data_IF_301559171361
#
_entry.id   IF_301559171361
#
_cell.length_a   1.000
_cell.length_b   1.000
_cell.length_c   1.000
_cell.angle_alpha   90.00
_cell.angle_beta   90.00
_cell.angle_gamma   90.00
#
_symmetry.space_group_name_H-M   'P 1'
#
loop_
_entity.id
_entity.type
_entity.pdbx_description
1 polymer ?
#
# COMPACT_ATOMS: atom_id res chain seq x y z
N UNK A 1 -15.92 37.68 -12.86
CA UNK A 1 -16.07 36.20 -13.95
C UNK A 1 -16.13 34.91 -12.85
N UNK A 2 -14.76 34.97 -12.53
CA UNK A 2 -14.61 33.86 -11.88
C UNK A 2 -15.87 33.62 -10.15
N UNK A 3 -15.79 34.30 -9.83
CA UNK A 3 -16.42 34.40 -8.21
C UNK A 3 -18.32 34.18 -8.55
N UNK A 4 -18.83 34.76 -9.46
CA UNK A 4 -20.18 34.09 -10.10
C UNK A 4 -19.93 32.68 -10.95
N UNK A 5 -19.29 32.59 -11.68
CA UNK A 5 -19.14 31.16 -12.00
C UNK A 5 -19.12 30.42 -10.46
N UNK A 6 -18.25 30.61 -9.79
CA UNK A 6 -18.19 29.68 -8.55
C UNK A 6 -19.79 29.63 -7.72
N UNK A 7 -20.56 30.76 -7.59
CA UNK A 7 -21.71 31.07 -6.94
C UNK A 7 -22.71 30.37 -7.95
N UNK A 8 -22.69 30.36 -9.54
CA UNK A 8 -23.69 29.64 -10.27
C UNK A 8 -23.64 28.21 -10.08
N UNK A 9 -22.19 27.12 -9.91
CA UNK A 9 -21.89 26.22 -9.69
C UNK A 9 -22.53 25.58 -8.07
N UNK A 10 -22.04 26.37 -7.21
CA UNK A 10 -22.47 26.27 -5.83
C UNK A 10 -24.34 25.75 -5.74
N UNK A 11 -25.16 26.90 -6.42
CA UNK A 11 -26.29 26.87 -6.58
C UNK A 11 -26.57 25.57 -7.05
N UNK A 12 -26.50 25.38 -8.44
CA UNK A 12 -26.57 23.89 -8.86
C UNK A 12 -26.42 22.92 -8.83
N UNK A 13 -24.98 22.51 -7.66
CA UNK A 13 -24.97 21.50 -6.99
C UNK A 13 -26.10 21.63 -5.91
N UNK A 14 -26.23 22.78 -5.43
CA UNK A 14 -27.09 23.18 -3.83
C UNK A 14 -28.58 22.46 -4.20
N UNK A 15 -29.05 22.80 -5.56
CA UNK A 15 -30.08 22.26 -6.10
C UNK A 15 -30.53 21.00 -6.30
N UNK A 16 -30.02 20.25 -6.98
CA UNK A 16 -29.42 18.94 -6.90
C UNK A 16 -29.47 18.45 -5.91
N UNK A 17 -28.78 18.60 -4.50
CA UNK A 17 -28.76 17.94 -3.62
C UNK A 17 -30.16 17.94 -2.23
N UNK A 18 -30.46 19.26 -2.79
CA UNK A 18 -31.63 19.51 -2.10
C UNK A 18 -32.62 18.88 -2.37
N UNK A 19 -33.05 18.39 -3.89
CA UNK A 19 -33.75 17.59 -4.50
C UNK A 19 -34.10 16.38 -3.93
N UNK A 20 -32.01 15.47 -4.18
CA UNK A 20 -32.25 14.21 -3.94
C UNK A 20 -32.87 14.03 -2.11
N UNK A 21 -32.11 14.96 -1.35
CA UNK A 21 -32.34 14.97 0.12
C UNK A 21 -34.24 14.94 0.47
N UNK A 22 -35.00 15.80 -0.35
CA UNK A 22 -35.99 15.63 -0.58
C UNK A 22 -36.76 14.81 -1.12
N UNK A 23 -36.68 13.91 -1.81
CA UNK A 23 -36.86 12.36 -2.49
C UNK A 23 -36.45 11.25 -1.53
N UNK A 24 -35.39 11.75 -0.68
CA UNK A 24 -35.22 10.61 0.55
C UNK A 24 -35.77 10.84 1.53
N UNK A 25 -36.38 12.15 2.06
CA UNK A 25 -37.38 12.33 2.97
C UNK A 25 -39.06 11.94 2.89
N UNK A 26 -38.97 11.75 1.17
CA UNK A 26 -40.55 11.35 1.11
C UNK A 26 -40.50 9.80 1.20
N UNK A 27 -39.68 9.41 0.57
CA UNK A 27 -39.46 7.77 0.39
C UNK A 27 -39.05 7.36 2.09
N UNK A 28 -38.67 7.98 3.11
CA UNK A 28 -38.34 7.05 4.01
C UNK A 28 -39.44 7.20 4.92
N UNK A 29 -40.37 8.54 4.80
CA UNK A 29 -41.94 8.38 5.22
C UNK A 29 -42.43 7.96 5.03
N UNK A 30 -42.46 8.09 3.58
CA UNK A 30 -43.69 6.64 3.34
C UNK A 30 -43.31 5.11 3.04
N UNK A 31 -42.03 4.83 3.18
CA UNK A 31 -42.26 3.35 3.75
C UNK A 31 -41.45 2.80 4.80
N UNK A 32 -41.51 4.09 5.91
CA UNK A 32 -41.42 3.65 7.08
C UNK A 32 -42.76 4.12 8.00
N UNK A 33 -43.85 3.64 7.17
CA UNK A 33 -44.98 3.51 7.76
C UNK A 33 -45.51 1.97 7.67
N UNK A 34 -44.61 1.66 6.92
CA UNK A 34 -44.93 -0.19 6.30
C UNK A 34 -44.08 -1.03 6.80
N UNK A 35 -42.66 -0.63 7.03
CA UNK A 35 -41.19 -1.31 7.04
C UNK A 35 -40.10 -1.14 8.16
N UNK A 36 -39.49 -1.56 8.99
CA UNK A 36 -38.29 -1.14 9.62
C UNK A 36 -37.47 -0.11 9.25
N UNK A 37 -37.31 1.03 9.86
CA UNK A 37 -36.56 2.07 9.21
C UNK A 37 -34.76 1.70 8.66
N UNK A 38 -34.44 0.40 9.53
CA UNK A 38 -33.49 0.11 9.04
C UNK A 38 -33.62 -0.76 7.79
N UNK A 39 -35.04 -0.88 7.03
CA UNK A 39 -35.14 -1.40 5.22
C UNK A 39 -35.32 0.13 4.67
N UNK A 40 -36.20 0.48 5.09
CA UNK A 40 -36.95 1.87 4.88
C UNK A 40 -35.59 2.95 4.16
N UNK A 41 -34.18 2.93 5.25
CA UNK A 41 -33.93 4.35 4.80
C UNK A 41 -32.72 3.60 3.81
N UNK A 42 -31.70 2.38 3.43
CA UNK A 42 -30.90 2.35 2.40
C UNK A 42 -31.84 1.88 0.95
N UNK A 43 -33.51 2.01 0.74
CA UNK A 43 -34.44 2.47 -0.04
C UNK A 43 -34.38 3.69 -0.80
N UNK A 44 -34.94 4.56 0.64
CA UNK A 44 -34.82 6.02 0.32
C UNK A 44 -33.90 6.54 -0.12
N UNK A 45 -32.36 6.21 0.60
CA UNK A 45 -30.97 6.46 -0.44
C UNK A 45 -30.97 5.93 -1.62
N UNK A 46 -31.48 4.83 -2.14
CA UNK A 46 -31.63 4.45 -3.31
C UNK A 46 -32.51 5.57 -4.52
N UNK A 47 -33.44 5.52 -4.44
CA UNK A 47 -34.63 6.41 -4.47
C UNK A 47 -33.74 8.01 -4.81
N UNK A 48 -33.27 8.37 -4.06
CA UNK A 48 -32.54 9.59 -3.45
C UNK A 48 -30.83 9.53 -4.64
N UNK A 49 -30.74 8.68 -4.74
CA UNK A 49 -29.48 8.61 -5.76
C UNK A 49 -29.68 8.32 -7.23
N UNK A 50 -31.23 7.87 -7.64
CA UNK A 50 -31.47 8.20 -8.85
C UNK A 50 -32.01 9.39 -9.35
N UNK A 51 -32.26 9.64 -7.82
CA UNK A 51 -33.10 11.53 -7.98
C UNK A 51 -31.58 12.46 -8.55
N UNK A 52 -30.75 12.40 -7.76
CA UNK A 52 -29.65 12.58 -8.15
C UNK A 52 -28.81 12.46 -9.13
N UNK A 53 -28.58 11.67 -10.13
CA UNK A 53 -28.14 11.19 -10.67
C UNK A 53 -28.78 11.93 -11.93
N UNK A 54 -30.01 11.84 -12.08
CA UNK A 54 -31.18 12.70 -13.14
C UNK A 54 -30.52 14.17 -13.04
N UNK A 55 -30.53 14.46 -11.48
CA UNK A 55 -30.56 15.96 -11.67
C UNK A 55 -29.16 16.27 -11.83
N UNK A 56 -28.12 15.35 -12.18
CA UNK A 56 -26.46 15.58 -12.04
C UNK A 56 -26.27 15.25 -13.38
N UNK A 57 -27.47 14.52 -14.55
CA UNK A 57 -27.25 14.52 -15.80
C UNK A 57 -27.49 15.90 -16.35
N UNK A 58 -28.94 16.46 -15.56
CA UNK A 58 -29.98 17.27 -16.57
C UNK A 58 -29.15 18.60 -16.42
N UNK A 59 -28.05 18.96 -15.25
CA UNK A 59 -28.07 20.45 -14.66
C UNK A 59 -26.54 20.51 -14.54
N UNK A 60 -25.34 19.61 -14.45
CA UNK A 60 -23.74 19.60 -14.08
C UNK A 60 -23.18 18.62 -14.71
N UNK A 61 -23.78 17.43 -15.51
CA UNK A 61 -22.40 16.68 -16.39
C UNK A 61 -21.53 17.04 -17.41
N UNK A 62 -22.31 18.11 -18.11
CA UNK A 62 -21.55 18.28 -19.53
C UNK A 62 -20.43 18.90 -19.37
N UNK A 63 -20.47 19.86 -18.47
CA UNK A 63 -19.48 20.46 -17.85
C UNK A 63 -17.67 20.12 -17.30
N UNK A 64 -17.80 18.92 -16.30
CA UNK A 64 -16.89 18.61 -15.55
C UNK A 64 -16.27 17.18 -15.70
N UNK A 65 -17.16 16.09 -16.82
CA UNK A 65 -16.47 14.65 -17.36
C UNK A 65 -15.63 14.55 -17.81
N UNK A 66 -15.37 15.74 -19.44
CA UNK A 66 -14.95 15.56 -20.22
C UNK A 66 -14.58 13.71 -21.39
N UNK A 67 -16.16 13.61 -20.90
CA UNK A 67 -16.61 12.13 -21.67
C UNK A 67 -15.48 10.91 -20.80
N UNK A 68 -14.39 11.10 -20.04
CA UNK A 68 -13.30 10.06 -19.56
C UNK A 68 -14.17 8.72 -18.60
N UNK A 69 -14.01 7.78 -18.87
CA UNK A 69 -15.11 6.62 -17.45
C UNK A 69 -14.69 7.14 -16.04
N UNK A 70 -15.89 7.41 -16.03
CA UNK A 70 -15.56 8.61 -14.57
C UNK A 70 -15.47 7.42 -13.74
N UNK A 71 -14.76 7.31 -12.24
CA UNK A 71 -13.72 5.52 -11.88
C UNK A 71 -15.17 5.37 -11.42
N UNK A 72 -16.00 3.93 -11.89
CA UNK A 72 -16.57 3.50 -11.69
C UNK A 72 -16.84 2.82 -10.02
N UNK A 73 -15.24 2.80 -9.57
CA UNK A 73 -15.09 2.06 -7.81
C UNK A 73 -15.34 3.09 -7.10
N UNK A 74 -15.49 4.76 -7.31
CA UNK A 74 -16.36 5.65 -6.65
C UNK A 74 -17.48 6.00 -6.19
N UNK A 75 -18.49 5.07 -7.21
CA UNK A 75 -19.58 5.30 -7.44
C UNK A 75 -20.17 3.85 -6.45
N UNK A 76 -19.31 2.88 -6.39
CA UNK A 76 -19.29 1.32 -5.98
C UNK A 76 -19.30 1.64 -4.33
N UNK A 77 -17.92 2.28 -4.17
CA UNK A 77 -17.58 2.48 -2.88
C UNK A 77 -18.87 3.67 -2.17
N UNK A 78 -19.50 4.68 -2.63
CA UNK A 78 -20.49 5.39 -2.21
C UNK A 78 -21.31 4.52 -2.27
N UNK A 79 -22.32 3.69 -2.79
CA UNK A 79 -23.00 2.36 -2.76
C UNK A 79 -22.85 1.80 -1.59
N UNK A 80 -21.96 1.36 -1.37
CA UNK A 80 -21.35 0.15 -0.91
C UNK A 80 -21.78 0.91 0.86
N UNK A 81 -20.82 2.09 0.85
CA UNK A 81 -20.25 2.76 2.75
C UNK A 81 -22.08 3.29 2.87
N UNK A 82 -22.77 4.09 1.85
CA UNK A 82 -24.19 4.93 2.04
C UNK A 82 -25.43 3.71 2.20
N UNK A 83 -25.43 2.36 1.74
CA UNK A 83 -26.21 1.18 2.29
C UNK A 83 -25.70 0.67 3.59
N UNK A 84 -24.83 0.48 3.85
CA UNK A 84 -24.03 0.06 5.41
C UNK A 84 -24.86 0.99 5.83
N UNK A 85 -24.41 2.37 5.85
CA UNK A 85 -24.88 3.53 7.21
C UNK A 85 -26.23 3.22 7.20
N UNK A 86 -26.63 3.94 5.98
CA UNK A 86 -28.65 3.66 5.66
C UNK A 86 -29.16 2.51 6.82
N UNK A 87 -28.67 1.59 6.70
CA UNK A 87 -28.99 0.10 7.34
C UNK A 87 -28.51 -0.16 8.96
N UNK A 88 -27.49 0.71 9.50
CA UNK A 88 -27.00 1.00 10.35
C UNK A 88 -27.68 2.01 11.61
N UNK A 89 -27.80 3.38 11.10
CA UNK A 89 -28.28 4.55 11.09
C UNK A 89 -29.37 4.48 12.40
N UNK A 90 -30.30 3.86 11.62
CA UNK A 90 -31.93 3.36 12.26
C UNK A 90 -31.69 2.66 13.54
N UNK A 91 -30.89 1.35 13.62
CA UNK A 91 -30.26 0.53 14.84
C UNK A 91 -29.94 1.80 16.12
N UNK A 92 -29.20 2.74 15.58
CA UNK A 92 -28.66 3.89 16.71
C UNK A 92 -29.47 4.58 16.86
N UNK A 93 -30.80 4.09 16.68
CA UNK A 93 -32.08 5.62 16.87
C UNK A 93 -31.87 6.63 16.79
N UNK A 94 -30.93 7.07 15.23
CA UNK A 94 -30.45 8.44 14.68
C UNK A 94 -32.15 9.00 14.49
N UNK A 95 -31.89 10.46 14.63
CA UNK A 95 -33.01 10.95 13.94
C UNK A 95 -33.14 11.58 12.67
N UNK A 96 -34.50 11.06 12.15
CA UNK A 96 -34.91 11.50 10.40
C UNK A 96 -33.56 12.78 9.87
N UNK A 97 -33.26 13.73 10.21
CA UNK A 97 -32.66 14.69 9.72
C UNK A 97 -31.05 14.06 9.48
N UNK A 98 -31.00 13.13 10.61
CA UNK A 98 -29.20 12.70 10.59
C UNK A 98 -29.68 11.41 9.62
N UNK A 99 -30.69 10.41 9.01
CA UNK A 99 -31.24 9.38 8.46
C UNK A 99 -30.81 10.08 6.69
N UNK A 100 -31.84 11.37 6.74
CA UNK A 100 -31.87 11.79 5.32
C UNK A 100 -30.49 12.71 4.81
N UNK A 101 -29.81 13.21 5.77
CA UNK A 101 -28.09 14.51 5.25
C UNK A 101 -26.98 13.70 5.37
N UNK A 102 -26.91 12.35 6.34
CA UNK A 102 -25.81 11.52 6.39
C UNK A 102 -25.63 11.55 4.83
N UNK A 103 -25.90 10.44 4.17
CA UNK A 103 -25.71 9.84 2.74
C UNK A 103 -25.30 10.84 1.88
N UNK A 104 -25.99 12.41 1.87
CA UNK A 104 -25.64 13.44 1.21
C UNK A 104 -23.91 14.14 1.40
N UNK A 105 -23.99 14.11 2.80
CA UNK A 105 -22.59 14.66 3.36
C UNK A 105 -21.44 13.74 2.85
N UNK A 106 -22.06 11.89 3.46
CA UNK A 106 -20.70 10.86 2.44
C UNK A 106 -20.64 11.37 1.44
N UNK A 107 -21.90 11.75 0.34
CA UNK A 107 -21.63 11.60 -1.42
C UNK A 107 -20.70 12.61 -1.51
N UNK A 108 -20.95 14.13 -0.30
CA UNK A 108 -19.95 15.62 -0.78
C UNK A 108 -18.42 14.73 -0.37
N UNK A 109 -18.14 13.90 0.61
CA UNK A 109 -16.91 13.83 0.97
C UNK A 109 -16.49 12.80 0.19
N UNK A 110 -17.14 12.10 -0.35
CA UNK A 110 -16.52 11.08 -1.12
C UNK A 110 -16.37 11.29 -2.66
N UNK A 111 -17.03 12.49 -3.12
CA UNK A 111 -17.02 12.90 -4.50
C UNK A 111 -15.64 13.93 -4.69
N UNK A 112 -16.12 15.06 -3.29
CA UNK A 112 -14.47 15.76 -2.77
C UNK A 112 -12.97 14.97 -2.91
N UNK A 113 -12.88 13.67 -2.42
CA UNK A 113 -11.90 13.11 -2.55
C UNK A 113 -11.67 12.15 -4.00
N UNK A 114 -12.67 11.95 -4.29
CA UNK A 114 -12.97 12.00 -6.31
C UNK A 114 -11.83 12.63 -6.96
N UNK A 115 -12.51 13.83 -6.23
CA UNK A 115 -12.24 14.79 -7.82
C UNK A 115 -10.90 15.43 -7.57
N UNK A 116 -10.53 15.51 -6.04
CA UNK A 116 -8.79 15.45 -5.92
C UNK A 116 -7.90 14.46 -5.97
N UNK A 117 -8.71 13.70 -5.89
CA UNK A 117 -7.87 12.52 -6.93
C UNK A 117 -7.27 11.97 -8.30
N UNK A 118 -8.59 12.58 -9.14
CA UNK A 118 -8.92 12.34 -9.98
C UNK A 118 -7.98 13.58 -10.68
N UNK A 119 -8.06 15.10 -10.45
CA UNK A 119 -6.95 16.39 -10.66
C UNK A 119 -5.38 15.65 -10.29
N UNK A 120 -5.53 15.14 -9.05
CA UNK A 120 -4.14 14.49 -9.31
C UNK A 120 -3.36 13.90 -10.23
N UNK A 121 -4.06 12.47 -10.16
CA UNK A 121 -3.68 11.25 -11.26
C UNK A 121 -3.10 12.51 -12.81
N UNK A 122 -4.45 13.47 -13.39
CA UNK A 122 -3.86 14.13 -14.52
C UNK A 122 -2.91 14.74 -14.54
N UNK A 123 -2.10 15.11 -13.50
CA UNK A 123 -0.81 15.89 -13.22
C UNK A 123 0.62 14.68 -13.13
N UNK A 124 -0.17 13.64 -12.66
CA UNK A 124 1.24 12.56 -12.64
C UNK A 124 1.51 11.93 -14.17
N UNK A 125 1.04 11.57 -15.18
CA UNK A 125 1.33 11.31 -16.79
C UNK A 125 2.37 12.51 -17.64
N UNK A 126 2.48 13.33 -16.31
CA UNK A 126 4.20 14.06 -16.70
C UNK A 126 5.29 14.25 -16.00
N UNK A 127 4.76 13.28 -14.88
CA UNK A 127 5.89 12.83 -13.35
C UNK A 127 7.31 12.56 -13.38
N UNK A 128 7.51 12.80 -12.58
CA UNK A 128 9.10 11.62 -12.30
C UNK A 128 8.59 10.71 -11.86
N UNK A 129 9.22 9.67 -12.46
CA UNK A 129 8.68 8.17 -12.37
C UNK A 129 9.49 7.42 -11.11
N UNK A 130 8.54 6.62 -10.94
CA UNK A 130 9.22 5.67 -9.52
C UNK A 130 10.63 5.17 -9.87
N UNK A 131 10.93 4.92 -8.71
CA UNK A 131 12.30 4.02 -8.67
C UNK A 131 11.63 2.23 -8.61
N UNK A 132 12.46 1.17 -9.82
CA UNK A 132 12.39 0.04 -9.57
C UNK A 132 12.81 -0.79 -8.07
N UNK A 133 12.46 -1.28 -7.38
CA UNK A 133 13.37 -2.07 -5.97
C UNK A 133 12.69 -3.32 -6.28
N UNK A 134 13.77 -4.34 -5.42
CA UNK A 134 13.88 -5.64 -5.88
C UNK A 134 13.82 -6.20 -4.34
N UNK A 135 13.42 -6.76 -3.98
CA UNK A 135 13.39 -7.83 -2.47
C UNK A 135 14.21 -8.94 -2.79
N UNK A 136 14.52 -9.10 -1.44
CA UNK A 136 15.22 -10.53 -1.09
C UNK A 136 16.74 -11.18 -2.32
N UNK A 137 17.20 -10.29 -2.55
CA UNK A 137 18.74 -10.33 -2.61
C UNK A 137 19.72 -11.58 -1.17
N UNK A 138 19.96 -12.41 -2.08
CA UNK A 138 20.62 -13.20 -1.08
C UNK A 138 20.36 -14.35 -0.62
N UNK A 139 18.79 -14.94 -1.01
CA UNK A 139 18.05 -15.78 -0.98
C UNK A 139 18.05 -16.69 -1.77
N UNK A 140 18.63 -17.18 -2.99
CA UNK A 140 19.04 -17.97 -3.03
C UNK A 140 19.33 -17.55 -4.59
N UNK A 141 20.41 -18.45 -5.65
CA UNK A 141 21.08 -18.18 -6.60
C UNK A 141 20.60 -17.21 -7.77
N UNK A 142 19.41 -18.04 -7.86
CA UNK A 142 18.48 -18.21 -9.28
C UNK A 142 17.36 -16.96 -9.02
N UNK A 143 17.36 -16.04 -7.75
CA UNK A 143 16.61 -15.07 -7.06
C UNK A 143 17.88 -14.24 -7.17
N UNK A 144 18.71 -14.26 -6.83
CA UNK A 144 19.95 -13.26 -6.56
C UNK A 144 20.51 -12.77 -8.36
N UNK A 145 20.96 -13.94 -9.29
CA UNK A 145 20.49 -13.73 -10.94
C UNK A 145 19.76 -12.65 -11.42
N UNK A 146 18.44 -12.74 -11.15
CA UNK A 146 17.04 -12.11 -11.64
C UNK A 146 17.40 -10.73 -11.34
N UNK A 147 17.83 -10.43 -10.11
CA UNK A 147 18.38 -8.82 -9.43
C UNK A 147 19.23 -8.70 -10.04
N UNK A 148 20.58 -9.00 -10.03
CA UNK A 148 21.53 -8.46 -10.97
C UNK A 148 21.19 -8.45 -12.21
N UNK A 149 20.86 -9.35 -12.79
CA UNK A 149 20.28 -9.04 -14.04
C UNK A 149 19.79 -7.60 -14.67
N UNK A 150 18.96 -7.40 -14.02
CA UNK A 150 17.95 -6.56 -13.99
C UNK A 150 18.53 -4.88 -13.65
N UNK A 151 19.97 -4.98 -12.33
CA UNK A 151 20.38 -4.24 -11.65
C UNK A 151 21.72 -3.54 -12.92
N UNK A 152 21.86 -4.98 -13.90
CA UNK A 152 23.17 -4.73 -14.79
C UNK A 152 22.60 -3.93 -16.17
N UNK A 153 21.51 -4.47 -16.39
CA UNK A 153 21.05 -3.63 -17.34
C UNK A 153 19.79 -2.67 -17.44
N UNK A 154 20.53 -1.39 -15.89
CA UNK A 154 20.47 -0.20 -15.95
C UNK A 154 18.60 -0.23 -15.24
N UNK A 155 17.51 -1.40 -14.80
CA UNK A 155 16.09 -1.06 -15.18
C UNK A 155 15.97 -1.49 -13.29
N UNK A 156 16.84 -1.52 -12.56
CA UNK A 156 17.13 -1.87 -11.13
C UNK A 156 17.49 -0.40 -11.01
N UNK A 157 16.99 -0.35 -9.45
CA UNK A 157 17.70 1.32 -9.00
C UNK A 157 17.61 1.09 -7.55
N UNK A 158 17.40 0.24 -7.11
CA UNK A 158 17.59 -0.56 -5.60
C UNK A 158 17.37 -1.83 -5.30
N UNK A 159 18.05 -2.43 -4.23
CA UNK A 159 17.42 -3.78 -4.31
C UNK A 159 17.82 -4.12 -2.21
N UNK A 160 17.12 -5.36 -1.73
CA UNK A 160 17.01 -5.40 -0.52
C UNK A 160 17.39 -6.60 -0.32
N UNK A 161 18.82 -6.52 0.67
CA UNK A 161 19.83 -7.96 1.07
C UNK A 161 19.23 -8.28 2.26
N UNK A 162 19.15 -9.92 1.95
CA UNK A 162 18.52 -10.56 3.16
C UNK A 162 20.35 -11.19 3.34
N UNK A 163 20.49 -10.58 4.54
CA UNK A 163 22.04 -10.61 5.35
C UNK A 163 22.36 -12.20 5.70
N UNK A 164 21.41 -12.85 6.34
CA UNK A 164 21.09 -14.51 6.81
C UNK A 164 20.64 -15.32 5.61
N UNK A 165 20.33 -14.78 4.02
CA UNK A 165 20.03 -16.00 3.19
C UNK A 165 21.77 -16.76 3.13
N UNK A 166 21.21 -17.71 2.47
CA UNK A 166 22.31 -18.63 2.00
C UNK A 166 23.49 -18.48 0.67
N UNK A 167 22.73 -17.74 0.42
CA UNK A 167 23.26 -16.66 -1.09
C UNK A 167 24.15 -15.40 -0.73
N UNK A 168 23.52 -14.96 0.06
CA UNK A 168 24.08 -13.03 1.26
C UNK A 168 25.47 -13.12 0.51
N UNK A 169 26.64 -13.91 1.07
CA UNK A 169 27.96 -13.91 0.80
C UNK A 169 28.10 -13.38 -0.84
N UNK A 170 27.64 -14.16 -1.56
CA UNK A 170 28.02 -14.10 -3.39
C UNK A 170 27.33 -13.65 -3.92
N UNK A 171 25.73 -13.00 -3.34
CA UNK A 171 24.98 -12.32 -3.90
C UNK A 171 26.07 -10.86 -3.65
N UNK A 172 26.39 -10.05 -2.71
CA UNK A 172 26.98 -8.70 -2.64
C UNK A 172 28.47 -9.05 -2.99
N UNK A 173 29.40 -9.65 -3.21
CA UNK A 173 30.26 -9.82 -4.08
C UNK A 173 30.04 -9.59 -5.36
N UNK A 174 29.03 -10.26 -6.60
CA UNK A 174 28.24 -9.92 -7.40
C UNK A 174 27.64 -8.93 -7.86
N UNK A 175 27.02 -7.92 -6.49
CA UNK A 175 26.21 -6.41 -6.84
C UNK A 175 27.99 -5.89 -6.80
N UNK A 176 28.83 -5.76 -5.92
CA UNK A 176 29.84 -4.55 -5.92
C UNK A 176 30.57 -4.46 -7.55
N UNK A 177 30.46 -6.05 -7.89
CA UNK A 177 31.10 -6.07 -9.60
C UNK A 177 30.59 -5.17 -10.26
N UNK A 178 29.42 -4.82 -10.40
CA UNK A 178 28.24 -4.11 -11.01
C UNK A 178 29.51 -2.73 -11.35
N UNK A 179 29.20 -2.13 -13.02
CA UNK A 179 30.19 -0.75 -13.05
C UNK A 179 29.59 0.14 -12.14
N UNK A 180 27.96 0.49 -12.28
CA UNK A 180 26.90 1.48 -11.05
C UNK A 180 26.12 0.94 -10.92
N UNK A 181 26.70 -0.21 -9.24
CA UNK A 181 25.76 -0.93 -8.52
C UNK A 181 24.55 0.22 -7.42
N UNK A 182 23.33 -0.47 -8.01
CA UNK A 182 22.32 0.86 -6.83
C UNK A 182 22.12 0.24 -5.58
N UNK A 183 21.60 1.47 -5.21
CA UNK A 183 21.69 0.72 -3.07
C UNK A 183 21.13 0.08 -2.77
N UNK A 184 21.99 -0.68 -1.91
CA UNK A 184 21.43 -1.81 -1.49
C UNK A 184 21.10 -1.23 0.12
N UNK A 185 19.49 -1.90 0.68
CA UNK A 185 18.68 -1.97 1.54
C UNK A 185 18.74 -3.14 2.58
N UNK A 186 19.14 -2.79 4.07
CA UNK A 186 19.30 -3.94 4.98
C UNK A 186 17.85 -4.74 4.74
N UNK A 187 17.73 -5.85 4.14
CA UNK A 187 15.98 -6.66 4.57
C UNK A 187 16.26 -7.16 5.69
N UNK A 188 15.66 -6.74 6.63
CA UNK A 188 15.61 -6.83 8.08
C UNK A 188 14.17 -8.36 7.76
N UNK A 189 14.85 -9.40 8.65
CA UNK A 189 14.09 -10.66 8.49
C UNK A 189 14.13 -11.06 9.97
N UNK A 190 12.28 -11.05 10.73
CA UNK A 190 12.18 -12.01 11.34
C UNK A 190 10.82 -12.93 11.45
N UNK A 191 10.26 -13.14 9.58
CA UNK A 191 9.35 -13.71 9.63
C UNK A 191 9.38 -15.04 9.08
N UNK A 192 10.90 -15.68 8.64
CA UNK A 192 11.64 -16.57 8.63
C UNK A 192 13.00 -16.58 8.85
N UNK A 193 13.57 -17.88 8.35
CA UNK A 193 15.25 -17.76 8.62
C UNK A 193 15.22 -18.61 9.40
N UNK A 194 17.18 -18.57 9.48
CA UNK A 194 17.35 -19.00 11.18
C UNK A 194 17.21 -18.39 12.42
N UNK A 195 16.71 -19.24 13.60
CA UNK A 195 16.96 -18.29 14.78
C UNK A 195 17.97 -18.37 15.81
N UNK A 196 18.22 -17.05 16.64
CA UNK A 196 19.29 -17.08 16.80
C UNK A 196 19.04 -17.55 18.44
N UNK A 197 20.16 -18.78 18.41
CA UNK A 197 19.45 -19.45 20.37
C UNK A 197 19.76 -18.58 21.32
N UNK A 198 20.27 -17.60 21.25
CA UNK A 198 19.99 -16.41 22.78
C UNK A 198 18.85 -15.97 22.61
N UNK A 199 18.26 -16.06 21.82
CA UNK A 199 16.31 -15.08 21.56
C UNK A 199 15.35 -16.45 21.35
N UNK A 200 15.08 -16.79 22.40
CA UNK A 200 13.98 -17.86 22.40
C UNK A 200 12.63 -17.74 22.54
N UNK A 201 12.45 -16.51 22.51
CA UNK A 201 10.96 -15.97 22.74
C UNK A 201 10.65 -15.14 21.68
N UNK A 202 11.64 -14.86 20.92
CA UNK A 202 11.38 -13.93 19.59
C UNK A 202 10.71 -14.92 18.64
N UNK A 203 8.93 -14.24 18.52
CA UNK A 203 8.73 -15.09 17.36
C UNK A 203 8.94 -14.93 16.29
N UNK A 204 8.76 -15.86 15.36
CA UNK A 204 8.84 -16.01 13.93
C UNK A 204 7.02 -15.79 13.53
N UNK A 205 7.28 -14.65 12.82
CA UNK A 205 6.42 -14.28 12.07
C UNK A 205 5.64 -13.28 12.07
N UNK A 206 5.31 -12.83 11.08
CA UNK A 206 4.31 -11.07 11.24
C UNK A 206 2.95 -10.87 12.13
N UNK A 207 1.94 -11.71 12.05
CA UNK A 207 0.94 -11.82 13.12
C UNK A 207 1.16 -12.39 14.58
N UNK A 208 2.44 -12.88 14.49
CA UNK A 208 2.47 -12.79 15.65
C UNK A 208 2.99 -11.92 16.62
N UNK A 209 4.72 -11.26 15.81
CA UNK A 209 4.71 -9.62 15.97
C UNK A 209 3.90 -8.84 16.52
N UNK A 210 2.71 -8.45 15.54
CA UNK A 210 1.93 -8.00 15.88
C UNK A 210 0.91 -7.49 16.53
N UNK A 211 0.88 -9.16 17.17
CA UNK A 211 -0.07 -9.21 18.22
C UNK A 211 0.81 -9.37 19.62
N UNK A 212 1.86 -9.59 19.40
CA UNK A 212 3.00 -9.20 20.59
C UNK A 212 3.37 -7.53 20.85
N UNK A 213 3.16 -6.82 19.93
CA UNK A 213 3.34 -5.40 19.85
C UNK A 213 2.56 -4.76 20.90
N UNK A 214 1.04 -5.52 20.81
CA UNK A 214 -0.07 -4.63 21.37
C UNK A 214 -0.13 -5.02 23.00
N UNK A 215 0.55 -6.26 23.35
CA UNK A 215 0.61 -6.85 24.30
C UNK A 215 1.50 -6.14 25.42
N UNK A 216 1.45 -6.04 26.71
CA UNK A 216 2.03 -5.55 26.93
C UNK A 216 3.67 -5.82 27.78
N UNK A 217 2.96 -7.09 28.67
CA UNK A 217 3.88 -7.96 28.69
C UNK A 217 4.99 -8.15 27.69
N UNK A 218 4.23 -9.00 26.63
CA UNK A 218 4.91 -9.81 25.28
C UNK A 218 5.57 -8.78 24.97
N UNK A 219 5.48 -7.56 24.81
CA UNK A 219 6.58 -6.51 24.54
C UNK A 219 7.69 -6.01 25.27
N UNK A 220 7.41 -6.45 26.59
CA UNK A 220 9.21 -6.20 27.49
C UNK A 220 9.69 -7.54 27.39
N UNK A 221 9.18 -8.83 27.54
CA UNK A 221 9.90 -10.16 26.84
C UNK A 221 10.42 -10.13 25.53
N UNK A 222 9.81 -9.63 24.66
CA UNK A 222 10.24 -9.37 23.58
C UNK A 222 11.33 -8.36 22.74
N UNK A 223 11.30 -7.24 23.10
CA UNK A 223 12.03 -6.09 23.36
C UNK A 223 13.32 -6.53 23.08
N UNK A 224 14.28 -7.11 24.15
CA UNK A 224 15.65 -7.09 24.26
C UNK A 224 16.06 -8.14 23.56
N UNK A 225 15.40 -9.25 23.33
CA UNK A 225 16.13 -10.24 21.98
C UNK A 225 16.01 -9.63 20.46
N UNK A 226 14.84 -8.66 20.38
CA UNK A 226 14.02 -8.47 18.98
C UNK A 226 15.77 -6.80 18.81
N UNK A 227 16.39 -6.39 19.64
CA UNK A 227 17.10 -5.75 19.50
C UNK A 227 18.79 -6.48 19.96
N UNK A 228 18.72 -7.70 20.06
CA UNK A 228 19.94 -8.27 19.95
C UNK A 228 19.90 -9.06 17.95
N UNK A 229 18.89 -9.36 17.75
CA UNK A 229 18.26 -9.72 16.17
C UNK A 229 18.64 -8.53 15.75
N UNK A 230 18.28 -7.35 15.20
CA UNK A 230 18.48 -6.51 14.91
C UNK A 230 20.15 -5.98 14.47
N UNK A 231 20.72 -5.77 15.99
CA UNK A 231 21.99 -5.76 15.88
C UNK A 231 23.11 -6.36 15.35
N UNK A 232 22.56 -7.58 15.25
CA UNK A 232 23.44 -9.06 14.78
C UNK A 232 23.11 -8.16 12.85
N UNK A 233 22.14 -8.42 12.49
CA UNK A 233 21.70 -7.97 11.31
C UNK A 233 22.35 -7.16 10.45
N UNK A 234 22.54 -6.29 11.56
CA UNK A 234 23.14 -4.52 10.88
C UNK A 234 24.20 -4.98 10.78
N UNK A 235 25.12 -5.87 12.05
CA UNK A 235 26.60 -5.74 11.84
C UNK A 235 27.19 -6.91 10.31
N UNK A 236 26.13 -7.63 10.60
CA UNK A 236 26.12 -8.92 9.02
C UNK A 236 26.48 -7.79 8.02
N UNK A 237 25.14 -6.83 7.89
CA UNK A 237 24.90 -5.86 6.89
C UNK A 237 26.15 -5.41 6.43
N UNK A 238 27.08 -4.52 7.37
CA UNK A 238 28.22 -3.72 7.36
C UNK A 238 29.03 -4.63 6.95
N UNK A 239 29.24 -5.92 7.81
CA UNK A 239 30.45 -6.76 7.26
C UNK A 239 30.58 -7.36 5.74
N UNK A 240 29.26 -7.43 5.52
CA UNK A 240 28.98 -7.76 3.84
C UNK A 240 28.95 -6.63 3.09
N UNK A 241 28.64 -5.67 3.37
CA UNK A 241 28.46 -4.31 2.44
C UNK A 241 29.38 -3.32 2.69
N UNK A 242 30.02 -3.00 3.67
CA UNK A 242 31.30 -2.15 3.81
C UNK A 242 30.04 -0.80 4.62
N UNK A 243 29.02 -0.68 3.99
CA UNK A 243 28.03 0.38 4.07
C UNK A 243 28.10 0.89 5.59
N UNK A 244 28.32 2.17 6.11
CA UNK A 244 27.99 3.10 7.78
C UNK A 244 26.93 3.40 7.75
N UNK A 245 26.36 3.72 6.47
CA UNK A 245 25.34 4.34 6.62
C UNK A 245 23.73 3.35 6.28
N UNK A 246 22.57 3.33 7.07
CA UNK A 246 22.18 2.09 6.69
C UNK A 246 20.49 2.75 6.60
N UNK A 247 19.85 1.71 5.19
CA UNK A 247 18.82 1.71 4.30
C UNK A 247 18.23 0.57 4.94
N UNK A 248 16.93 0.93 5.92
CA UNK A 248 16.20 -0.33 6.13
C UNK A 248 14.74 -0.35 5.40
N UNK A 249 14.75 -1.55 4.76
CA UNK A 249 12.95 -2.06 4.88
C UNK A 249 13.39 -3.86 5.78
N UNK A 250 11.93 -4.34 5.42
CA UNK A 250 12.03 -5.49 6.32
C UNK A 250 11.37 -6.82 5.24
N UNK A 251 11.72 -8.31 5.15
CA UNK A 251 11.07 -8.74 4.91
C UNK A 251 9.85 -9.30 5.39
N UNK A 252 8.22 -9.25 4.42
CA UNK A 252 7.35 -9.41 4.62
C UNK A 252 6.55 -7.96 5.31
N UNK A 253 7.21 -6.90 4.85
CA UNK A 253 7.31 -5.18 5.75
C UNK A 253 7.61 -5.18 6.72
N UNK A 254 7.76 -6.56 7.71
CA UNK A 254 8.04 -6.16 9.61
C UNK A 254 8.46 -5.48 10.19
N UNK A 255 9.52 -4.71 9.77
CA UNK A 255 10.08 -3.47 9.98
C UNK A 255 8.96 -2.30 10.32
N UNK A 256 7.61 -2.40 9.81
CA UNK A 256 6.45 -1.71 10.15
C UNK A 256 5.50 -1.61 11.19
N UNK A 257 5.86 -2.80 11.76
CA UNK A 257 5.28 -3.65 12.88
C UNK A 257 5.39 -2.53 13.97
N UNK A 258 5.03 -2.32 15.10
CA UNK A 258 4.90 -1.22 16.13
C UNK A 258 6.31 -1.51 17.24
N UNK A 259 6.34 -2.88 17.55
CA UNK A 259 7.43 -3.30 18.36
C UNK A 259 8.88 -3.38 17.20
N UNK A 260 8.96 -3.48 16.17
CA UNK A 260 10.02 -3.64 15.76
C UNK A 260 10.32 -1.73 15.26
N UNK A 261 9.31 -1.48 15.02
CA UNK A 261 10.16 -0.22 14.45
C UNK A 261 10.43 0.67 16.02
N UNK A 262 9.61 0.45 16.66
CA UNK A 262 10.10 1.09 18.04
C UNK A 262 11.95 0.37 18.04
N UNK A 263 12.44 -0.45 18.22
CA UNK A 263 13.54 -1.06 18.39
C UNK A 263 14.58 -0.75 17.12
N UNK A 264 13.85 -0.38 16.03
CA UNK A 264 14.36 0.43 14.64
C UNK A 264 14.77 1.80 14.92
N UNK A 265 13.82 2.22 15.72
CA UNK A 265 14.47 3.89 16.13
C UNK A 265 14.97 4.15 16.90
N UNK A 266 15.24 3.54 18.12
CA UNK A 266 16.11 3.81 18.73
C UNK A 266 17.37 2.65 18.48
N UNK A 267 17.92 2.48 18.23
CA UNK A 267 19.00 1.84 16.86
C UNK A 267 19.22 3.07 16.57
N UNK A 268 18.39 3.93 15.65
CA UNK A 268 18.31 4.37 14.41
C UNK A 268 19.88 5.66 14.75
N UNK A 269 20.16 6.25 15.68
CA UNK A 269 21.11 7.52 16.06
C UNK A 269 22.48 6.15 15.99
N UNK A 270 22.32 5.59 16.98
CA UNK A 270 23.93 5.22 17.39
C UNK A 270 23.86 3.94 16.26
N UNK A 271 23.25 3.26 15.83
CA UNK A 271 23.43 2.40 14.28
C UNK A 271 23.67 3.28 12.71
N UNK A 272 23.14 4.87 12.50
CA UNK A 272 23.33 5.62 11.34
C UNK A 272 21.98 5.12 10.17
N UNK A 273 20.94 4.40 11.52
CA UNK A 273 19.84 4.07 10.29
C UNK A 273 19.25 5.35 9.83
N UNK A 274 19.63 5.82 8.50
CA UNK A 274 19.15 7.01 7.81
C UNK A 274 17.84 7.11 6.96
N UNK A 275 17.72 6.03 6.26
CA UNK A 275 16.40 5.77 6.17
C UNK A 275 15.82 4.49 6.01
N UNK A 276 14.14 4.14 6.60
CA UNK A 276 13.65 3.35 6.21
C UNK A 276 12.08 3.44 5.39
N UNK A 277 12.15 2.19 5.06
CA UNK A 277 10.73 2.05 3.91
C UNK A 277 9.94 2.63 4.57
N UNK A 278 8.55 3.32 3.62
CA UNK A 278 7.06 2.83 4.05
C UNK A 278 6.75 2.46 2.64
N UNK A 279 4.93 1.76 3.11
CA UNK A 279 4.35 1.23 2.19
C UNK A 279 3.08 1.84 1.76
N UNK A 280 2.86 3.51 2.11
CA UNK A 280 2.38 4.24 1.60
C UNK A 280 1.64 4.03 -0.15
N UNK A 281 0.62 3.51 0.16
CA UNK A 281 0.38 2.20 -2.12
C UNK A 281 -1.00 3.10 -2.17
N UNK A 282 -1.44 4.06 -3.35
CA UNK A 282 -2.43 4.72 -3.66
C UNK A 282 -3.16 3.19 -4.59
N UNK A 283 -3.95 3.06 -4.39
CA UNK A 283 -4.71 2.62 -5.15
C UNK A 283 -4.89 2.67 -6.73
N UNK A 284 -4.54 1.87 -7.52
CA UNK A 284 -4.05 2.28 -9.10
C UNK A 284 -5.03 2.30 -9.61
N UNK A 285 -4.99 3.38 -10.73
CA UNK A 285 -5.65 3.28 -11.93
C UNK A 285 -5.88 2.68 -13.26
N UNK A 286 -7.22 2.14 -13.77
CA UNK A 286 -7.69 1.66 -14.99
C UNK A 286 -6.89 -0.07 -14.92
N UNK A 287 -7.37 -0.57 -13.64
CA UNK A 287 -7.41 -2.08 -13.35
C UNK A 287 -8.72 -2.77 -13.86
N UNK A 288 -8.63 -3.59 -14.51
CA UNK A 288 -9.47 -4.33 -14.90
C UNK A 288 -10.42 -4.70 -13.32
N UNK A 289 -11.79 -5.64 -13.53
CA UNK A 289 -12.30 -6.08 -12.44
C UNK A 289 -11.40 -7.29 -12.10
N UNK A 290 -11.09 -8.21 -13.22
CA UNK A 290 -10.66 -9.22 -12.94
C UNK A 290 -9.01 -9.14 -12.11
N UNK A 291 -8.57 -8.01 -12.05
CA UNK A 291 -7.43 -7.80 -11.28
C UNK A 291 -7.98 -7.28 -9.46
N UNK A 292 -9.33 -6.32 -9.63
CA UNK A 292 -9.58 -6.26 -8.19
C UNK A 292 -9.85 -7.67 -7.85
N UNK A 293 -10.70 -8.97 -8.64
CA UNK A 293 -11.29 -10.00 -7.55
C UNK A 293 -9.87 -10.95 -7.38
N UNK A 294 -8.47 -10.54 -8.39
CA UNK A 294 -7.56 -11.37 -8.24
C UNK A 294 -6.84 -10.53 -6.84
N UNK A 295 -6.47 -9.37 -6.45
CA UNK A 295 -6.45 -8.57 -5.29
C UNK A 295 -6.67 -9.03 -4.11
N UNK A 296 -8.24 -9.59 -3.78
CA UNK A 296 -8.87 -9.66 -2.92
C UNK A 296 -8.74 -11.22 -2.56
N UNK A 297 -8.58 -12.30 -3.95
CA UNK A 297 -8.09 -14.02 -3.74
C UNK A 297 -7.16 -13.69 -2.54
N UNK A 298 -6.10 -13.02 -3.42
CA UNK A 298 -4.68 -13.18 -2.64
C UNK A 298 -4.47 -12.69 -1.58
N UNK A 299 -5.49 -11.73 -0.62
CA UNK A 299 -5.50 -11.28 0.46
C UNK A 299 -4.68 -9.98 0.19
N UNK A 300 -4.50 -9.39 -0.83
CA UNK A 300 -3.72 -8.67 -1.35
C UNK A 300 -4.33 -7.26 -0.77
N UNK A 301 -5.74 -6.84 -0.59
CA UNK A 301 -6.61 -5.66 -0.21
C UNK A 301 -6.41 -5.55 1.66
N UNK A 302 -6.64 -7.16 2.09
CA UNK A 302 -5.98 -7.16 3.54
C UNK A 302 -5.27 -6.41 3.87
N UNK A 303 -3.73 -7.18 3.37
CA UNK A 303 -2.51 -6.72 3.20
C UNK A 303 -2.07 -5.32 3.22
N UNK A 304 -2.74 -5.04 2.20
CA UNK A 304 -2.81 -3.56 2.07
C UNK A 304 -3.12 -2.66 3.13
N UNK A 305 -4.23 -2.69 3.39
CA UNK A 305 -5.14 -2.18 4.40
C UNK A 305 -4.21 -2.05 5.83
N UNK A 306 -3.94 -3.05 6.32
CA UNK A 306 -3.01 -3.41 7.42
C UNK A 306 -1.64 -2.09 7.11
N UNK A 307 -1.24 -3.13 6.40
CA UNK A 307 0.26 -2.04 6.09
C UNK A 307 0.13 -0.51 5.75
N UNK A 308 -1.15 0.27 5.47
CA UNK A 308 -1.25 1.60 5.08
C UNK A 308 -1.37 1.87 6.29
N UNK A 309 -2.26 1.48 7.36
CA UNK A 309 -2.51 1.63 8.95
C UNK A 309 -1.25 2.00 9.72
N UNK A 310 -0.04 0.60 9.17
CA UNK A 310 1.23 0.78 9.77
C UNK A 310 2.17 1.93 9.61
N UNK A 311 2.37 1.88 8.58
CA UNK A 311 2.72 3.25 7.08
C UNK A 311 2.13 4.21 7.96
N UNK A 312 0.54 5.11 8.39
CA UNK A 312 0.49 5.36 8.96
C UNK A 312 0.85 6.12 10.25
N UNK A 313 1.11 4.58 11.01
CA UNK A 313 2.00 5.52 12.67
C UNK A 313 3.22 5.22 12.41
N UNK A 314 3.94 4.46 11.59
CA UNK A 314 5.42 5.03 11.74
C UNK A 314 5.53 6.41 11.15
N UNK A 315 4.86 7.10 9.86
CA UNK A 315 5.72 8.35 9.25
C UNK A 315 5.72 9.57 10.28
N UNK A 316 4.93 9.77 10.90
CA UNK A 316 5.04 10.72 12.16
C UNK A 316 6.51 10.17 13.16
N UNK A 317 6.36 9.40 13.66
CA UNK A 317 7.54 8.84 14.58
C UNK A 317 8.78 9.20 13.38
N UNK A 318 9.32 8.05 12.47
CA UNK A 318 10.47 8.66 11.78
C UNK A 318 10.67 10.06 10.95
N UNK A 319 9.50 11.43 11.03
CA UNK A 319 9.75 12.41 10.94
C UNK A 319 10.75 12.96 11.93
N UNK A 320 9.94 12.35 13.12
CA UNK A 320 10.23 13.12 14.41
C UNK A 320 11.55 12.54 14.65
N UNK A 321 12.11 11.48 14.52
CA UNK A 321 13.56 10.89 14.70
C UNK A 321 14.67 11.23 13.31
N UNK A 322 13.88 12.30 11.88
CA UNK A 322 14.97 12.45 11.18
C UNK A 322 15.41 11.91 10.38
N UNK A 323 14.51 10.47 10.32
CA UNK A 323 14.69 9.22 9.13
C UNK A 323 14.11 9.82 8.19
N UNK A 324 14.62 9.11 6.47
CA UNK A 324 14.15 9.48 5.52
C UNK A 324 13.16 8.64 5.61
N UNK A 325 12.18 8.89 4.48
CA UNK A 325 11.32 7.21 3.58
C UNK A 325 10.62 8.08 2.31
N UNK A 326 10.36 7.09 1.40
CA UNK A 326 9.59 7.39 0.33
C UNK A 326 8.15 7.32 0.74
N UNK A 327 8.02 8.83 -0.66
CA UNK A 327 6.87 9.26 -0.37
C UNK A 327 5.61 8.74 -0.89
N UNK A 328 5.53 7.49 -1.68
CA UNK A 328 4.49 6.51 -2.03
C UNK A 328 5.04 5.08 -2.90
N UNK A 329 4.51 4.13 -2.36
CA UNK A 329 4.85 2.90 -2.51
C UNK A 329 4.24 2.03 -3.72
N UNK A 330 4.46 1.16 -4.10
CA UNK A 330 3.55 -0.04 -5.16
C UNK A 330 4.10 -1.41 -5.12
N UNK A 331 3.07 -2.69 -4.81
CA UNK A 331 3.95 -3.84 -4.48
C UNK A 331 3.11 -4.79 -3.52
N UNK A 332 2.31 -3.75 -2.94
CA UNK A 332 1.59 -4.65 -1.84
C UNK A 332 0.17 -5.22 -2.31
N UNK A 333 -0.48 -4.45 -2.71
CA UNK A 333 -1.70 -4.50 -3.50
C UNK A 333 -1.96 -5.82 -4.00
N UNK A 334 -0.68 -5.98 -5.07
CA UNK A 334 -0.42 -6.92 -6.10
C UNK A 334 0.66 -7.89 -5.93
N UNK A 335 0.83 -7.90 -4.17
CA UNK A 335 1.81 -9.07 -3.99
C UNK A 335 1.91 -10.24 -4.66
N UNK A 336 3.12 -10.87 -5.04
CA UNK A 336 3.39 -12.26 -5.72
C UNK A 336 2.68 -11.91 -7.22
N UNK A 337 2.17 -10.72 -7.69
CA UNK A 337 1.26 -10.34 -9.02
C UNK A 337 1.48 -8.77 -9.69
N UNK A 338 2.66 -8.82 -9.40
CA UNK A 338 3.59 -7.25 -9.56
C UNK A 338 4.27 -7.36 -11.34
N UNK A 339 3.48 -8.21 -12.29
CA UNK A 339 3.76 -8.49 -13.74
C UNK A 339 2.34 -7.95 -14.77
N UNK A 340 2.71 -7.52 -15.45
CA UNK A 340 1.82 -7.39 -16.78
C UNK A 340 1.09 -5.56 -17.07
N UNK A 341 -0.02 -6.06 -16.85
CA UNK A 341 -0.83 -4.76 -16.52
C UNK A 341 -1.22 -4.23 -15.17
N UNK A 342 -0.99 -5.28 -13.84
CA UNK A 342 -0.64 -4.66 -12.53
C UNK A 342 0.61 -3.85 -12.15
N UNK A 343 1.23 -4.57 -12.97
CA UNK A 343 3.06 -3.64 -13.02
C UNK A 343 2.50 -2.45 -13.43
N UNK A 344 2.33 -2.31 -14.64
CA UNK A 344 2.07 -0.85 -15.25
C UNK A 344 1.55 -0.15 -14.75
N UNK A 345 0.06 -0.16 -14.25
CA UNK A 345 -0.84 0.56 -13.55
C UNK A 345 -0.56 1.25 -12.25
N UNK A 346 0.26 0.27 -11.16
CA UNK A 346 0.68 0.30 -10.12
C UNK A 346 2.00 1.59 -10.45
N UNK A 347 3.02 1.11 -11.55
CA UNK A 347 4.17 2.28 -12.02
C UNK A 347 3.68 3.71 -12.36
N UNK A 348 2.82 3.62 -13.60
CA UNK A 348 1.53 4.49 -13.72
C UNK A 348 1.12 5.53 -12.23
N UNK A 349 0.73 5.30 -11.56
CA UNK A 349 0.05 5.82 -10.39
C UNK A 349 1.10 5.95 -9.14
N UNK A 350 1.91 5.64 -9.55
CA UNK A 350 3.37 5.87 -8.19
C UNK A 350 4.05 7.06 -9.04
N UNK A 351 3.93 7.81 -10.17
CA UNK A 351 4.92 9.06 -10.58
C UNK A 351 4.64 9.59 -9.71
N UNK A 352 5.65 10.74 -9.42
CA UNK A 352 5.51 11.86 -8.67
C UNK A 352 5.18 13.42 -9.71
N UNK A 353 4.89 14.13 -9.00
CA UNK A 353 4.01 15.24 -9.71
C UNK A 353 4.93 16.17 -10.01
N UNK A 354 6.29 16.05 -9.76
CA UNK A 354 7.17 16.88 -9.72
C UNK A 354 8.74 16.39 -9.27
N UNK A 355 9.69 17.05 -9.85
CA UNK A 355 11.33 16.13 -8.92
C UNK A 355 11.24 16.40 -7.59
N UNK A 356 11.68 14.89 -7.07
CA UNK A 356 11.65 14.95 -5.83
C UNK A 356 13.08 14.11 -5.52
N UNK A 357 13.54 14.70 -4.19
CA UNK A 357 15.01 14.23 -3.73
C UNK A 357 14.92 12.66 -3.90
N UNK A 358 16.25 11.87 -4.75
CA UNK A 358 16.19 10.28 -5.04
C UNK A 358 15.32 9.68 -3.59
N UNK A 359 15.76 9.79 -2.12
CA UNK A 359 15.45 9.45 -1.12
C UNK A 359 14.00 9.43 -0.64
N UNK A 360 13.04 10.32 -0.94
CA UNK A 360 11.79 10.62 -1.43
C UNK A 360 10.86 10.02 -2.66
N UNK A 361 11.86 9.62 -3.23
CA UNK A 361 11.16 8.78 -4.65
C UNK A 361 10.39 7.77 -4.34
N UNK A 362 9.18 7.65 -5.12
CA UNK A 362 8.27 6.80 -4.93
C UNK A 362 8.83 5.19 -5.37
N UNK A 363 8.74 4.19 -4.47
CA UNK A 363 9.06 2.62 -5.21
C UNK A 363 8.03 2.16 -5.71
N UNK A 364 8.53 1.36 -6.12
CA UNK A 364 7.55 0.04 -7.20
C UNK A 364 8.67 -1.38 -7.11
N UNK A 365 7.74 -2.18 -5.83
CA UNK A 365 8.33 -3.12 -5.80
C UNK A 365 8.27 -4.53 -6.84
N UNK A 366 8.94 -4.94 -7.27
CA UNK A 366 9.01 -6.78 -7.44
C UNK A 366 9.55 -7.58 -6.52
N UNK A 367 9.22 -9.02 -6.88
CA UNK A 367 10.51 -10.05 -6.33
C UNK A 367 10.28 -10.81 -7.66
N UNK A 368 11.38 -10.47 -8.68
CA UNK A 368 11.87 -11.33 -10.03
C UNK A 368 12.74 -12.62 -9.35
N UNK A 369 12.41 -13.44 -10.43
CA UNK A 369 13.47 -14.95 -10.38
C UNK A 369 13.52 -15.35 -11.33
N UNK A 370 14.61 -16.38 -11.63
CA UNK A 370 14.78 -17.22 -12.96
C UNK A 370 14.55 -18.27 -12.71
N UNK A 371 14.00 -19.32 -14.12
CA UNK A 371 13.01 -20.75 -13.46
C UNK A 371 14.16 -21.38 -12.82
N UNK A 372 13.46 -22.25 -11.79
CA UNK A 372 14.49 -23.16 -10.32
C UNK A 372 15.39 -22.35 -9.75
N UNK A 373 14.16 -21.19 -8.95
CA UNK A 373 15.21 -20.26 -8.63
C UNK A 373 15.42 -20.84 -6.68
N UNK A 374 14.53 -21.51 -6.54
CA UNK A 374 14.52 -22.22 -5.29
C UNK A 374 15.51 -23.23 -5.30
N UNK A 375 16.57 -23.97 -5.89
CA UNK A 375 17.42 -24.58 -6.05
C UNK A 375 18.68 -23.84 -5.00
N UNK A 376 19.07 -24.60 -4.13
CA UNK A 376 20.08 -23.82 -3.50
C UNK A 376 19.61 -23.40 -1.80
N UNK A 377 17.80 -22.94 -2.16
CA UNK A 377 17.11 -22.26 -1.26
C UNK A 377 16.93 -23.57 0.13
N UNK A 378 17.06 -23.12 1.62
CA UNK A 378 16.95 -23.69 2.57
C UNK A 378 15.59 -23.63 2.72
N UNK A 379 15.24 -24.86 2.26
CA UNK A 379 13.61 -25.50 2.89
C UNK A 379 13.05 -25.44 3.89
N UNK A 380 14.16 -25.37 4.90
CA UNK A 380 13.74 -25.50 6.41
C UNK A 380 13.51 -24.17 6.87
N UNK A 381 14.75 -23.53 6.38
CA UNK A 381 14.94 -22.20 7.09
C UNK A 381 13.42 -21.19 6.34
N UNK A 382 13.87 -21.21 5.60
CA UNK A 382 12.53 -20.45 4.24
C UNK A 382 11.83 -21.04 4.07
N UNK A 383 11.43 -21.35 4.73
CA UNK A 383 9.64 -22.28 3.68
C UNK A 383 8.64 -21.44 3.19
N UNK A 384 8.42 -20.27 3.51
CA UNK A 384 7.38 -19.35 3.00
C UNK A 384 7.68 -18.92 1.58
N UNK A 385 9.38 -18.31 1.81
CA UNK A 385 10.24 -17.82 0.62
C UNK A 385 10.34 -19.18 -0.65
N UNK A 386 10.04 -20.00 -0.21
CA UNK A 386 10.42 -21.50 -1.17
C UNK A 386 8.65 -21.67 -1.87
N UNK A 387 8.19 -21.75 -0.77
CA UNK A 387 6.37 -21.47 -1.55
C UNK A 387 6.32 -20.16 -2.54
N UNK A 388 6.75 -19.16 -2.18
CA UNK A 388 6.64 -17.77 -3.15
C UNK A 388 7.46 -17.46 -4.32
N UNK A 389 8.64 -18.24 -3.89
CA UNK A 389 9.74 -18.08 -5.19
C UNK A 389 9.24 -19.24 -6.32
N UNK A 390 8.72 -20.66 -5.73
CA UNK A 390 8.42 -21.45 -6.71
C UNK A 390 7.67 -21.17 -7.57
N UNK A 391 6.50 -20.15 -7.60
CA UNK A 391 5.42 -19.78 -8.33
C UNK A 391 6.27 -19.68 -9.93
N UNK A 392 5.55 -19.80 -10.59
CA UNK A 392 5.84 -19.15 -12.12
C UNK A 392 5.90 -17.47 -12.50
N UNK A 393 5.16 -16.87 -11.56
CA UNK A 393 4.66 -15.27 -11.21
C UNK A 393 6.04 -14.53 -11.01
N UNK A 394 6.91 -14.70 -10.43
CA UNK A 394 8.42 -14.75 -10.79
C UNK A 394 9.08 -14.54 -11.54
N UNK A 395 9.43 -15.38 -12.52
CA UNK A 395 9.17 -15.23 -13.85
C UNK A 395 8.57 -14.40 -14.67
N UNK A 396 7.27 -14.06 -14.37
CA UNK A 396 6.59 -12.98 -15.10
C UNK A 396 6.92 -11.69 -14.70
N UNK A 397 7.22 -11.57 -13.40
CA UNK A 397 7.68 -10.26 -13.22
C UNK A 397 8.88 -9.83 -13.42
N UNK A 398 10.08 -10.62 -13.54
CA UNK A 398 11.39 -10.14 -13.58
C UNK A 398 11.32 -10.11 -15.43
N UNK A 399 10.32 -10.64 -16.28
CA UNK A 399 10.17 -10.37 -17.76
C UNK A 399 9.72 -8.49 -17.97
N UNK A 400 8.85 -8.90 -17.18
CA UNK A 400 7.40 -8.03 -17.20
C UNK A 400 8.96 -6.33 -16.72
N UNK A 401 9.37 -6.43 -16.32
CA UNK A 401 10.75 -5.73 -15.52
C UNK A 401 11.56 -5.02 -16.53
N UNK A 402 11.91 -5.95 -17.30
CA UNK A 402 12.69 -5.47 -18.44
C UNK A 402 11.97 -5.02 -19.43
N UNK A 403 11.03 -5.10 -19.68
CA UNK A 403 10.21 -4.12 -20.66
C UNK A 403 9.12 -2.28 -20.15
N UNK A 404 9.70 -2.61 -18.57
CA UNK A 404 10.08 -1.25 -18.25
C UNK A 404 10.28 0.10 -18.69
#
# INVERSE_FOLDING_TARGET
>A
MRIIALLNRLLRYGVVGGTAAAVHFGVLLLLGQWMALSLANPIAFLAASVAGYLGHALLTFREETGGRQFARRWLLLQYVVNISVCALLPLLKAPTLVLVFTPTVLNALIWSRAARFSARSRQQHNGQPPLLHADDLGLAAGVDAAIVDLARSGRLQGASLLVNGPSASDAVETWRRLAEPPPLTLHLCLTEGHRLHNCPDLPTGFGTLLLASILPWQRRRIAPQLRTVLLEQISRYRQLTGLRQIRLDGHQHIHLVPLVLDAVLDLARSESITWVRTTREPLPEGLTLALWWRSLQTGGLIKWFVLQLLSGLAMPRLRRAGIQTNRRFAGVLFSGSMFGKALRRSWITAHSPGKVRRASRPLVLIHPARRHAVSGMDQDAFQQSVAFFSATNRQKEWSSAQQL
#
